data_IF_836830940145
#
_entry.id   IF_836830940145
#
_cell.length_a   1.000
_cell.length_b   1.000
_cell.length_c   1.000
_cell.angle_alpha   90.00
_cell.angle_beta   90.00
_cell.angle_gamma   90.00
#
_symmetry.space_group_name_H-M   'P 1'
#
loop_
_entity.id
_entity.type
_entity.pdbx_description
1 polymer ?
#
# COMPACT_ATOMS: atom_id res chain seq x y z
N UNK A 1 8.37 17.77 -9.98
CA UNK A 1 7.72 16.34 -10.23
C UNK A 1 6.72 15.88 -9.07
N UNK A 2 5.80 15.24 -8.95
CA UNK A 2 4.91 14.81 -8.18
C UNK A 2 4.83 13.35 -8.24
N UNK A 3 5.46 12.74 -6.92
CA UNK A 3 4.78 11.51 -7.24
C UNK A 3 3.45 10.67 -7.36
N UNK A 4 3.31 9.61 -7.81
CA UNK A 4 2.28 9.11 -7.84
C UNK A 4 1.87 7.89 -7.12
N UNK A 5 1.43 7.72 -5.98
CA UNK A 5 1.60 6.69 -5.01
C UNK A 5 0.45 5.24 -5.14
N UNK A 6 -0.24 5.44 -6.35
CA UNK A 6 -1.16 4.64 -6.43
C UNK A 6 -0.97 3.17 -6.38
N UNK A 7 0.12 2.49 -7.04
CA UNK A 7 0.15 1.47 -7.07
C UNK A 7 0.78 0.51 -6.02
N UNK A 8 1.68 1.79 -5.31
CA UNK A 8 1.97 1.40 -3.96
C UNK A 8 0.35 1.33 -2.71
N UNK A 9 -0.32 2.01 -2.99
CA UNK A 9 -1.55 2.50 -2.20
C UNK A 9 -2.56 0.31 -2.60
N UNK A 10 -1.80 0.62 -4.02
CA UNK A 10 -3.20 -0.60 -3.77
C UNK A 10 -2.09 -2.18 -3.23
N UNK A 11 -1.07 -2.19 -3.44
CA UNK A 11 -0.23 -3.11 -3.34
C UNK A 11 -0.51 -3.54 -1.24
N UNK A 12 -0.46 -2.00 -1.03
CA UNK A 12 -1.07 -2.01 0.60
C UNK A 12 -2.34 -2.56 0.86
N UNK A 13 -3.59 -1.95 0.16
CA UNK A 13 -4.97 -2.48 0.01
C UNK A 13 -5.02 -3.97 -0.07
N UNK A 14 -4.26 -4.49 -0.97
CA UNK A 14 -4.29 -5.81 -1.33
C UNK A 14 -3.55 -6.82 -0.03
N UNK A 15 -2.13 -6.60 0.29
CA UNK A 15 -1.74 -7.30 1.47
C UNK A 15 -2.19 -7.09 2.52
N UNK A 16 -2.95 -6.36 2.73
CA UNK A 16 -4.12 -6.64 4.00
C UNK A 16 -5.22 -7.13 3.97
N UNK A 17 -5.62 -7.13 2.44
CA UNK A 17 -7.19 -7.74 2.28
C UNK A 17 -8.31 -7.36 2.72
N UNK A 18 -8.12 -5.88 2.32
CA UNK A 18 -9.33 -4.74 2.52
C UNK A 18 -9.91 -4.92 0.71
N UNK A 19 -11.53 -4.72 0.97
CA UNK A 19 -11.98 -4.68 -0.60
C UNK A 19 -11.45 -2.80 -0.63
N UNK A 20 -12.49 -2.20 -1.85
CA UNK A 20 -11.89 -0.74 -2.08
C UNK A 20 -12.48 0.13 -0.96
N UNK A 21 -13.76 -0.23 -0.87
CA UNK A 21 -14.81 -0.07 0.40
C UNK A 21 -14.43 -0.23 1.63
N UNK A 22 -13.81 -1.25 2.08
CA UNK A 22 -13.47 -1.36 3.31
C UNK A 22 -11.99 -0.41 3.59
N UNK A 23 -11.09 -0.18 2.53
CA UNK A 23 -10.10 0.55 2.29
C UNK A 23 -10.53 2.28 2.96
N UNK A 24 -11.14 2.37 1.60
CA UNK A 24 -12.29 4.24 1.55
C UNK A 24 -12.26 4.09 3.12
N UNK A 25 -13.28 3.39 3.66
CA UNK A 25 -14.10 2.99 5.36
C UNK A 25 -13.04 3.92 5.90
N UNK A 26 -11.79 3.14 6.35
CA UNK A 26 -10.68 3.11 7.05
C UNK A 26 -9.95 4.44 7.07
N UNK A 27 -9.45 4.52 5.46
CA UNK A 27 -8.61 5.87 5.86
C UNK A 27 -9.32 7.22 5.12
N UNK A 28 -10.87 6.95 5.18
CA UNK A 28 -11.47 8.34 5.39
C UNK A 28 -11.30 9.35 3.64
N UNK A 29 -11.21 8.00 2.84
CA UNK A 29 -11.03 8.46 1.45
C UNK A 29 -12.09 8.59 0.72
N UNK A 30 -12.77 8.58 -0.13
CA UNK A 30 -14.12 8.55 -0.96
C UNK A 30 -13.53 7.03 -1.81
N UNK A 31 -15.21 6.23 -2.16
CA UNK A 31 -14.85 5.08 -2.58
C UNK A 31 -13.77 5.87 -4.11
N UNK A 32 -14.85 6.63 -4.85
CA UNK A 32 -14.67 6.96 -6.04
C UNK A 32 -13.19 7.21 -6.03
N UNK A 33 -12.29 7.75 -5.39
CA UNK A 33 -10.96 7.88 -5.20
C UNK A 33 -9.98 7.04 -5.31
N UNK A 34 -10.63 6.22 -4.44
CA UNK A 34 -9.85 4.62 -3.97
C UNK A 34 -9.82 4.22 -6.10
N UNK A 35 -10.96 4.15 -6.41
CA UNK A 35 -10.85 3.75 -7.75
C UNK A 35 -10.74 3.97 -9.01
N UNK A 36 -10.48 5.59 -9.13
CA UNK A 36 -9.64 6.29 -10.00
C UNK A 36 -8.45 6.44 -10.13
N UNK A 37 -7.47 6.26 -8.35
CA UNK A 37 -5.79 6.15 -8.58
C UNK A 37 -6.00 4.60 -8.63
N UNK A 38 -6.39 3.86 -8.21
CA UNK A 38 -6.60 2.30 -8.83
C UNK A 38 -6.49 1.98 -9.99
N UNK A 39 -7.40 2.79 -11.36
CA UNK A 39 -7.45 2.53 -12.25
C UNK A 39 -6.69 3.38 -13.51
N UNK A 40 -5.83 4.28 -12.72
CA UNK A 40 -4.98 4.80 -13.12
C UNK A 40 -5.47 6.93 -13.98
N UNK A 41 -6.91 6.25 -13.50
CA UNK A 41 -7.66 7.42 -14.24
C UNK A 41 -7.32 8.83 -13.39
N UNK A 42 -6.58 8.87 -12.55
CA UNK A 42 -5.92 10.25 -11.57
C UNK A 42 -4.86 9.62 -10.86
N UNK A 43 -4.05 10.51 -9.86
CA UNK A 43 -2.95 10.08 -9.30
C UNK A 43 -3.14 10.03 -8.24
N UNK A 44 -2.38 9.44 -7.06
CA UNK A 44 -2.66 9.37 -5.55
C UNK A 44 -1.52 10.54 -5.08
N UNK A 45 -1.47 11.32 -4.78
CA UNK A 45 -0.92 12.44 -4.33
C UNK A 45 -0.66 12.29 -2.91
N UNK A 46 0.66 12.98 -2.61
CA UNK A 46 0.64 13.11 -0.67
C UNK A 46 -0.25 13.34 0.01
N UNK A 47 -1.25 13.92 -0.13
CA UNK A 47 -2.37 13.85 0.69
C UNK A 47 -3.08 12.86 0.83
N UNK A 48 -3.30 12.07 0.12
CA UNK A 48 -3.81 10.52 -0.14
C UNK A 48 -3.26 9.75 0.81
N UNK A 49 -1.74 9.74 0.70
CA UNK A 49 -0.42 9.05 1.01
C UNK A 49 -0.64 9.34 2.65
N UNK A 50 -1.02 10.51 2.89
CA UNK A 50 -0.87 10.83 4.03
C UNK A 50 -2.31 10.45 4.93
N UNK A 51 -3.10 10.55 3.93
CA UNK A 51 -4.53 9.90 5.19
C UNK A 51 -4.20 8.56 5.39
N UNK A 52 -3.35 7.58 4.48
CA UNK A 52 -3.58 6.30 4.66
C UNK A 52 -2.24 5.85 5.84
N UNK A 53 -0.95 6.55 6.05
CA UNK A 53 -0.21 6.56 7.43
C UNK A 53 -0.40 6.68 8.60
N UNK A 54 -1.95 7.69 8.60
CA UNK A 54 -2.08 7.96 9.51
C UNK A 54 -2.90 7.11 10.54
N UNK A 55 -3.33 6.01 9.59
CA UNK A 55 -4.05 5.01 10.24
C UNK A 55 -3.33 4.20 10.71
N UNK A 56 -3.04 3.41 11.76
CA UNK A 56 -2.71 3.01 12.77
C UNK A 56 -2.31 1.84 12.19
N UNK A 57 -2.99 0.53 11.70
CA UNK A 57 -2.67 -0.26 10.97
C UNK A 57 -2.08 -0.29 9.61
N UNK A 58 -1.81 1.16 9.44
CA UNK A 58 -1.12 1.16 8.05
C UNK A 58 0.87 1.92 8.30
N UNK A 59 0.87 2.34 9.66
CA UNK A 59 2.07 2.76 9.76
C UNK A 59 3.41 2.22 9.40
N UNK A 60 3.23 0.68 9.82
CA UNK A 60 4.01 0.20 9.27
C UNK A 60 4.82 -0.05 7.99
N UNK A 61 4.00 0.72 7.38
CA UNK A 61 4.38 0.97 5.50
C UNK A 61 4.61 2.35 5.41
N UNK A 62 4.60 3.25 6.35
CA UNK A 62 5.37 4.99 6.17
C UNK A 62 6.75 4.77 5.59
N UNK A 63 7.53 3.94 5.93
CA UNK A 63 8.99 4.11 5.38
C UNK A 63 8.90 3.67 3.90
N UNK A 64 8.61 2.80 3.53
CA UNK A 64 8.48 1.77 1.86
C UNK A 64 7.54 2.86 1.45
N UNK A 65 6.23 3.68 1.97
CA UNK A 65 5.32 3.82 0.37
C UNK A 65 6.17 5.28 0.24
N UNK A 66 7.05 6.00 1.17
CA UNK A 66 7.12 7.08 0.81
C UNK A 66 8.55 7.18 0.35
N UNK A 67 9.42 6.39 1.10
CA UNK A 67 11.07 6.41 0.37
C UNK A 67 11.42 4.78 -0.57
N UNK A 68 10.26 3.84 -0.39
CA UNK A 68 11.00 2.38 -0.46
C UNK A 68 11.52 1.41 -0.14
N UNK A 69 12.14 2.19 1.19
CA UNK A 69 12.95 1.39 1.73
C UNK A 69 12.13 0.90 3.26
N UNK A 70 12.36 -0.15 3.92
CA UNK A 70 12.26 -1.02 4.93
C UNK A 70 13.58 -0.73 6.28
N UNK A 71 12.46 -1.14 7.55
CA UNK A 71 13.75 -1.21 8.60
C UNK A 71 13.12 -2.50 9.61
N UNK A 72 13.21 -3.28 9.35
CA UNK A 72 12.54 -4.43 9.93
C UNK A 72 12.78 -4.33 11.57
N UNK A 73 14.08 -3.75 12.30
CA UNK A 73 14.04 -3.22 13.46
C UNK A 73 13.07 -2.26 14.09
N UNK A 74 12.70 -1.47 13.39
CA UNK A 74 11.36 -0.28 13.45
C UNK A 74 10.32 -1.07 12.98
N UNK A 75 9.93 -1.97 12.52
CA UNK A 75 8.70 -2.82 12.36
C UNK A 75 8.32 -1.86 11.17
N UNK A 76 8.88 -1.24 10.49
CA UNK A 76 9.14 -0.81 9.03
C UNK A 76 9.18 -1.66 8.09
N UNK A 77 8.12 -2.21 7.62
CA UNK A 77 8.00 -3.26 6.12
C UNK A 77 7.45 -2.78 4.83
N UNK A 78 7.67 -3.72 3.92
CA UNK A 78 6.45 -3.65 2.33
C UNK A 78 5.35 -4.64 2.68
N UNK A 79 4.41 -4.39 1.46
CA UNK A 79 3.87 -5.40 1.52
C UNK A 79 3.70 -6.97 1.30
N UNK A 80 5.12 -7.01 0.57
CA UNK A 80 5.31 -8.58 0.37
C UNK A 80 5.62 -9.19 1.71
N UNK A 81 5.80 -8.50 2.72
CA UNK A 81 6.32 -9.32 3.87
C UNK A 81 5.19 -9.40 4.71
N UNK A 82 3.59 -8.95 3.97
CA UNK A 82 2.46 -9.14 4.47
C UNK A 82 2.30 -10.68 4.68
N UNK A 83 1.06 -11.07 5.25
CA UNK A 83 0.67 -12.99 5.39
C UNK A 83 0.06 -13.08 3.98
N UNK A 84 -0.48 -11.76 3.58
CA UNK A 84 -1.23 -11.97 2.76
C UNK A 84 -0.64 -11.33 1.03
N UNK A 85 0.41 -11.08 1.18
CA UNK A 85 1.43 -10.53 0.00
C UNK A 85 1.76 -11.76 -0.72
N UNK A 86 0.89 -12.63 -1.57
CA UNK A 86 0.95 -13.45 -2.59
C UNK A 86 1.90 -13.02 -3.72
N UNK A 87 1.43 -13.10 -3.39
CA UNK A 87 1.43 -12.59 -4.18
C UNK A 87 2.82 -13.06 -4.80
N UNK A 88 2.66 -13.34 -4.50
CA UNK A 88 3.58 -13.74 -4.47
C UNK A 88 3.95 -13.66 -5.47
N UNK A 89 3.41 -13.27 -5.61
CA UNK A 89 4.11 -12.78 -6.12
C UNK A 89 4.84 -12.55 -6.68
N UNK A 90 4.48 -12.00 -6.55
CA UNK A 90 5.32 -11.55 -6.85
C UNK A 90 6.38 -11.95 -7.05
N UNK A 91 6.18 -12.04 -6.93
CA UNK A 91 7.18 -12.27 -6.38
C UNK A 91 7.93 -12.66 -6.35
N UNK A 92 7.70 -12.90 -6.43
CA UNK A 92 8.58 -13.66 -5.87
C UNK A 92 9.15 -13.49 -6.07
N UNK A 93 9.10 -13.65 -6.91
CA UNK A 93 9.55 -14.53 -5.88
C UNK A 93 10.04 -14.65 -6.27
N UNK A 94 9.64 -14.94 -6.06
CA UNK A 94 10.52 -15.04 -5.98
C UNK A 94 10.65 -15.60 -5.45
N UNK A 95 10.59 -15.85 -5.08
CA UNK A 95 11.23 -16.53 -4.70
C UNK A 95 11.19 -16.35 -4.37
N UNK A 96 10.66 -16.48 -4.50
CA UNK A 96 10.95 -16.84 -3.43
C UNK A 96 10.63 -17.48 -3.09
N UNK A 97 10.78 -17.55 -3.36
CA UNK A 97 10.53 -17.58 -2.61
C UNK A 97 11.05 -17.96 -2.12
N UNK A 98 10.19 -18.07 -2.80
CA UNK A 98 9.92 -17.99 -1.77
C UNK A 98 10.21 -18.48 -1.64
N UNK A 99 10.33 -18.55 -2.00
CA UNK A 99 10.32 -18.03 -1.42
C UNK A 99 10.35 -18.43 -1.13
#
# INVERSE_FOLDING_TARGET
>A
MSIDYSKKLLSIRKAEGFTQQQFADLVNISLSTIKNYETGQQPARAAIMESVIQVERFEKYALWLTIGKTNEALGQISPTLSPDGQEKEILLHSEQKTG
#
